data_IF_248338815858
#
_entry.id   IF_248338815858
#
_cell.length_a   1.000
_cell.length_b   1.000
_cell.length_c   1.000
_cell.angle_alpha   90.00
_cell.angle_beta   90.00
_cell.angle_gamma   90.00
#
_symmetry.space_group_name_H-M   'P 1'
#
loop_
_entity.id
_entity.type
_entity.pdbx_description
1 polymer ?
#
# COMPACT_ATOMS: atom_id res chain seq x y z
N UNK A 1 -25.82 77.53 5.54
CA UNK A 1 -25.74 79.20 4.70
C UNK A 1 -25.01 79.90 5.60
N UNK A 2 -24.20 81.29 5.16
CA UNK A 2 -23.42 81.25 4.34
C UNK A 2 -22.16 80.81 4.05
N UNK A 3 -21.33 80.21 2.74
CA UNK A 3 -21.15 81.21 1.36
C UNK A 3 -19.99 82.75 1.88
N UNK A 4 -18.73 82.07 1.89
CA UNK A 4 -17.91 83.27 1.56
C UNK A 4 -16.97 82.10 -0.11
N UNK A 5 -17.44 82.22 -1.02
CA UNK A 5 -16.58 82.19 -2.41
C UNK A 5 -15.59 83.07 -2.67
N UNK A 6 -14.17 82.14 -2.82
CA UNK A 6 -13.16 82.64 -3.38
C UNK A 6 -12.48 81.37 -4.50
N UNK A 7 -12.34 81.81 -5.56
CA UNK A 7 -11.82 80.99 -6.65
C UNK A 7 -10.81 80.65 -6.70
N UNK A 8 -10.18 79.56 -7.10
CA UNK A 8 -8.87 78.95 -7.13
C UNK A 8 -7.89 79.82 -8.09
N UNK A 9 -7.46 80.52 -7.63
CA UNK A 9 -5.60 81.55 -8.26
C UNK A 9 -4.88 80.07 -8.81
N UNK A 10 -4.96 80.24 -10.07
CA UNK A 10 -3.83 79.57 -10.59
C UNK A 10 -2.82 80.21 -10.28
N UNK A 11 -1.84 79.92 -9.43
CA UNK A 11 -0.51 80.38 -9.37
C UNK A 11 0.37 79.28 -10.33
N UNK A 12 0.69 79.45 -11.06
CA UNK A 12 1.65 79.02 -12.26
C UNK A 12 2.68 78.65 -10.64
N UNK A 13 2.87 77.59 -10.21
CA UNK A 13 4.18 77.76 -8.84
C UNK A 13 5.02 77.61 -9.67
N UNK A 14 6.00 78.47 -10.09
CA UNK A 14 7.69 78.09 -10.73
C UNK A 14 7.99 77.55 -9.71
N UNK A 15 8.35 76.10 -10.22
CA UNK A 15 9.15 74.99 -9.53
C UNK A 15 10.31 75.42 -9.07
N UNK A 16 10.81 75.31 -8.04
CA UNK A 16 12.34 75.89 -7.52
C UNK A 16 13.43 75.75 -7.98
N UNK A 17 14.19 76.20 -9.10
CA UNK A 17 15.28 75.60 -9.71
C UNK A 17 15.83 74.85 -8.80
N UNK A 18 16.22 74.24 -7.28
CA UNK A 18 17.07 73.62 -6.82
C UNK A 18 16.06 72.19 -7.25
N UNK A 19 15.18 71.99 -7.10
CA UNK A 19 14.24 70.85 -7.07
C UNK A 19 14.37 70.64 -8.91
N UNK A 20 14.51 71.36 -9.78
CA UNK A 20 14.66 71.23 -11.18
C UNK A 20 16.36 70.47 -11.58
N UNK A 21 16.87 71.11 -10.71
CA UNK A 21 18.13 70.38 -10.54
C UNK A 21 18.74 69.35 -9.87
N UNK A 22 17.90 68.89 -9.37
CA UNK A 22 17.69 67.41 -7.80
C UNK A 22 17.22 66.75 -9.16
N UNK A 23 16.02 66.64 -9.93
CA UNK A 23 15.67 66.10 -10.82
C UNK A 23 15.97 65.71 -11.98
N UNK A 24 16.77 66.89 -12.59
CA UNK A 24 17.44 66.47 -13.77
C UNK A 24 18.54 65.27 -13.27
N UNK A 25 19.38 65.38 -12.22
CA UNK A 25 20.01 64.78 -11.85
C UNK A 25 19.94 63.73 -11.25
N UNK A 26 18.84 62.91 -10.85
CA UNK A 26 18.24 62.16 -10.46
C UNK A 26 17.65 61.33 -11.48
N UNK A 27 17.18 61.90 -12.28
CA UNK A 27 17.16 61.26 -13.84
C UNK A 27 18.29 60.63 -14.47
N UNK A 28 19.29 61.61 -14.81
CA UNK A 28 20.62 61.28 -15.45
C UNK A 28 21.30 59.70 -14.43
N UNK A 29 21.07 59.88 -13.28
CA UNK A 29 21.75 58.97 -12.72
C UNK A 29 21.09 57.69 -12.83
N UNK A 30 19.86 57.65 -12.53
CA UNK A 30 18.90 56.71 -12.50
C UNK A 30 18.72 55.72 -14.31
N UNK A 31 19.76 56.90 -15.35
CA UNK A 31 19.19 55.77 -16.70
C UNK A 31 20.56 55.58 -16.82
N UNK A 32 21.64 55.89 -15.94
CA UNK A 32 22.79 54.61 -15.92
C UNK A 32 22.75 53.77 -15.51
N UNK A 33 21.72 53.33 -14.40
CA UNK A 33 21.87 51.91 -14.18
C UNK A 33 21.07 51.18 -14.72
N UNK A 34 21.96 49.89 -15.53
CA UNK A 34 21.29 48.91 -15.86
C UNK A 34 19.73 48.14 -14.77
N UNK A 35 18.73 47.85 -15.33
CA UNK A 35 17.23 47.04 -15.04
C UNK A 35 17.90 45.96 -14.41
N UNK A 36 18.72 44.84 -14.87
CA UNK A 36 19.30 43.54 -15.25
C UNK A 36 20.58 43.33 -14.48
N UNK A 37 20.76 44.44 -13.60
CA UNK A 37 21.79 43.86 -12.48
C UNK A 37 21.48 43.52 -11.12
N UNK A 38 21.93 42.67 -10.92
CA UNK A 38 21.70 41.70 -9.72
C UNK A 38 21.94 42.87 -8.33
N UNK A 39 22.52 44.15 -8.58
CA UNK A 39 21.97 45.40 -7.24
C UNK A 39 21.00 46.51 -7.62
N UNK A 40 20.62 46.11 -8.48
CA UNK A 40 19.88 47.20 -9.32
C UNK A 40 19.22 47.90 -8.11
N UNK A 41 18.57 47.42 -6.69
CA UNK A 41 17.67 48.18 -6.18
C UNK A 41 18.84 49.04 -4.97
N UNK A 42 19.84 48.32 -4.56
CA UNK A 42 21.10 49.18 -4.31
C UNK A 42 21.52 50.17 -4.41
N UNK A 43 21.98 49.91 -5.81
CA UNK A 43 22.30 51.04 -6.82
C UNK A 43 21.08 52.29 -6.64
N UNK A 44 20.11 51.88 -7.20
CA UNK A 44 19.27 52.61 -7.02
C UNK A 44 18.80 53.50 -5.79
N UNK A 45 18.85 52.72 -4.61
CA UNK A 45 18.53 53.51 -3.43
C UNK A 45 19.87 54.58 -3.08
N UNK A 46 21.19 54.15 -3.62
CA UNK A 46 22.24 54.58 -3.09
C UNK A 46 22.16 56.18 -4.20
N UNK A 47 21.31 56.32 -5.19
CA UNK A 47 21.30 57.42 -6.12
C UNK A 47 20.45 58.32 -5.13
N UNK A 48 18.63 57.67 -4.99
CA UNK A 48 18.56 58.77 -3.90
C UNK A 48 18.91 59.47 -2.19
N UNK A 49 20.06 58.33 -1.75
CA UNK A 49 20.41 58.68 -0.87
C UNK A 49 21.59 59.81 -1.61
N UNK A 50 22.26 59.76 -2.54
CA UNK A 50 22.83 61.08 -2.77
C UNK A 50 22.45 62.50 -3.45
N UNK A 51 21.08 62.03 -3.74
CA UNK A 51 20.40 63.12 -3.94
C UNK A 51 19.61 63.89 -2.96
N UNK A 52 18.99 63.04 -1.76
CA UNK A 52 18.44 63.36 -1.08
C UNK A 52 19.62 64.04 0.05
N UNK A 53 21.11 63.77 0.33
CA UNK A 53 22.14 64.18 0.64
C UNK A 53 22.27 65.79 0.39
N UNK A 54 22.01 66.10 -0.83
CA UNK A 54 22.21 67.31 -1.21
C UNK A 54 21.15 68.40 -1.23
N UNK A 55 19.68 67.50 -0.89
CA UNK A 55 18.73 68.05 -0.99
C UNK A 55 18.97 69.26 0.34
N UNK A 56 19.42 67.95 1.17
CA UNK A 56 19.62 68.03 2.94
C UNK A 56 20.61 69.31 2.79
N UNK A 57 21.58 69.43 2.33
CA UNK A 57 22.42 70.21 2.35
C UNK A 57 22.30 71.92 2.13
N UNK A 58 21.15 71.91 1.01
CA UNK A 58 20.55 73.19 0.67
C UNK A 58 18.95 74.21 1.76
N UNK A 59 19.27 72.96 2.47
CA UNK A 59 17.92 73.47 3.83
C UNK A 59 18.88 73.94 4.94
N UNK A 60 19.46 74.77 5.22
CA UNK A 60 20.31 75.24 6.47
C UNK A 60 19.59 75.16 7.44
N UNK A 61 18.36 75.45 7.43
CA UNK A 61 17.65 75.82 8.89
C UNK A 61 17.36 74.44 9.70
N UNK A 62 16.98 73.56 8.49
CA UNK A 62 16.27 72.18 8.93
C UNK A 62 17.37 71.06 8.79
N UNK A 63 18.63 71.63 8.04
CA UNK A 63 19.51 70.95 8.29
C UNK A 63 19.88 69.84 9.34
N UNK A 64 20.16 70.28 10.48
CA UNK A 64 20.65 69.03 11.45
C UNK A 64 19.21 68.16 11.99
N UNK A 65 18.24 68.59 11.85
CA UNK A 65 17.01 67.78 11.35
C UNK A 65 16.74 66.70 10.52
N UNK A 66 17.12 66.92 9.46
CA UNK A 66 16.59 66.06 7.93
C UNK A 66 17.91 65.37 8.44
N UNK A 67 19.09 65.64 8.60
CA UNK A 67 20.31 64.87 8.84
C UNK A 67 20.31 64.11 10.47
N UNK A 68 19.77 64.14 10.97
CA UNK A 68 19.38 63.21 12.12
C UNK A 68 19.13 62.12 11.49
N UNK A 69 17.29 62.43 11.09
CA UNK A 69 16.90 61.15 10.12
C UNK A 69 17.28 60.29 9.21
N UNK A 70 17.61 60.98 8.46
CA UNK A 70 18.60 60.29 7.13
C UNK A 70 19.99 59.38 7.77
N UNK A 71 20.06 59.66 9.25
CA UNK A 71 21.20 58.82 9.79
C UNK A 71 20.79 57.50 10.81
N UNK A 72 19.24 57.95 11.22
CA UNK A 72 18.46 56.89 12.19
C UNK A 72 18.00 55.86 10.98
N UNK A 73 17.65 56.67 9.17
CA UNK A 73 16.86 55.23 8.17
C UNK A 73 18.59 54.36 7.89
N UNK A 74 19.03 55.62 8.08
CA UNK A 74 20.89 54.79 7.15
C UNK A 74 21.43 53.92 8.25
N UNK A 75 21.50 54.08 9.07
CA UNK A 75 21.68 53.06 10.81
C UNK A 75 20.85 51.58 10.03
N UNK A 76 19.59 51.81 10.32
CA UNK A 76 18.18 50.92 9.83
C UNK A 76 19.26 49.97 9.13
N UNK A 77 19.62 50.48 7.39
CA UNK A 77 20.01 50.18 6.52
C UNK A 77 21.18 49.01 6.88
N UNK A 78 22.17 49.84 7.55
CA UNK A 78 23.35 48.63 7.93
C UNK A 78 22.98 47.54 8.85
N UNK A 79 22.10 47.44 9.75
CA UNK A 79 21.42 46.70 10.64
C UNK A 79 21.04 45.50 10.65
N UNK A 80 19.82 45.99 9.34
CA UNK A 80 19.86 45.18 8.27
C UNK A 80 20.17 44.15 7.17
N UNK A 81 21.24 45.03 6.67
CA UNK A 81 22.38 44.18 5.83
C UNK A 81 23.31 43.24 6.90
N UNK A 82 23.67 43.69 7.97
CA UNK A 82 24.33 42.59 8.85
C UNK A 82 23.58 41.41 8.84
N UNK A 83 22.39 41.61 9.50
CA UNK A 83 21.08 40.46 9.39
C UNK A 83 20.73 39.63 8.13
N UNK A 84 21.16 40.22 7.11
CA UNK A 84 21.08 39.64 6.01
C UNK A 84 22.49 38.67 6.26
N UNK A 85 23.37 39.46 6.13
CA UNK A 85 24.94 38.50 5.99
C UNK A 85 24.67 37.32 6.73
N UNK A 86 24.26 37.62 8.36
CA UNK A 86 24.95 36.62 9.57
C UNK A 86 23.57 35.18 9.09
N UNK A 87 22.71 35.97 8.13
CA UNK A 87 21.79 34.00 8.14
C UNK A 87 22.48 33.92 6.14
N UNK A 88 23.37 34.14 5.72
CA UNK A 88 24.16 33.28 5.08
C UNK A 88 24.65 32.34 5.34
N UNK A 89 25.90 31.88 6.02
CA UNK A 89 26.52 30.67 6.90
C UNK A 89 25.20 30.01 7.14
N UNK A 90 24.06 30.61 7.88
CA UNK A 90 22.99 29.51 8.13
C UNK A 90 22.28 28.38 7.11
N UNK A 91 22.16 29.22 5.99
CA UNK A 91 22.02 28.65 4.44
C UNK A 91 22.69 28.06 3.94
N UNK A 92 24.25 28.35 3.86
CA UNK A 92 25.31 27.32 4.02
C UNK A 92 25.38 25.85 4.96
N UNK A 93 24.81 26.03 5.82
CA UNK A 93 25.05 24.63 6.78
C UNK A 93 23.64 23.98 6.66
N UNK A 94 22.45 24.72 6.32
CA UNK A 94 21.60 23.94 6.02
C UNK A 94 21.31 23.18 4.76
N UNK A 95 22.30 23.62 3.50
CA UNK A 95 22.61 23.40 2.29
C UNK A 95 23.38 21.93 2.56
N UNK A 96 24.68 21.91 3.46
CA UNK A 96 25.23 20.88 3.68
C UNK A 96 24.44 19.87 4.51
N UNK A 97 23.90 20.04 5.35
CA UNK A 97 22.82 19.32 6.32
C UNK A 97 21.88 18.22 5.20
N UNK A 98 21.16 19.18 4.90
CA UNK A 98 20.27 18.46 3.07
C UNK A 98 21.13 17.87 2.36
N UNK A 99 22.49 17.89 1.78
CA UNK A 99 23.25 16.72 1.08
C UNK A 99 23.76 16.04 2.15
N UNK A 100 24.07 16.01 3.25
CA UNK A 100 24.33 14.91 4.41
C UNK A 100 23.37 13.93 4.54
N UNK A 101 21.87 14.58 4.54
CA UNK A 101 20.88 13.67 4.64
C UNK A 101 20.51 12.63 3.14
N UNK A 102 20.48 13.65 1.71
CA UNK A 102 20.08 13.10 0.88
C UNK A 102 21.28 11.72 0.52
N UNK A 103 22.31 11.87 1.25
CA UNK A 103 23.69 10.45 1.17
C UNK A 103 22.81 9.28 1.79
N UNK A 104 22.28 9.95 2.88
CA UNK A 104 21.92 8.69 4.03
C UNK A 104 21.22 8.10 3.36
N UNK A 105 20.04 8.30 2.80
CA UNK A 105 18.61 8.08 2.49
C UNK A 105 19.42 7.03 1.18
N UNK A 106 20.13 7.68 0.26
CA UNK A 106 20.61 7.12 -0.65
C UNK A 106 21.49 6.05 -0.55
N UNK A 107 22.35 5.75 0.68
CA UNK A 107 22.81 4.88 0.90
C UNK A 107 21.92 3.56 1.81
N UNK A 108 21.08 4.02 2.31
CA UNK A 108 20.03 2.90 2.98
C UNK A 108 19.11 2.59 1.83
N UNK A 109 19.20 3.35 0.99
CA UNK A 109 18.16 2.72 -0.09
C UNK A 109 19.12 1.29 -0.94
N UNK A 110 20.75 1.90 -1.27
CA UNK A 110 21.52 0.90 -1.81
C UNK A 110 21.42 -0.77 -1.08
N UNK A 111 21.41 -0.19 0.24
CA UNK A 111 22.07 -1.61 1.48
C UNK A 111 20.45 -2.44 1.16
N UNK A 112 18.71 -1.67 1.57
CA UNK A 112 18.09 -2.49 1.21
C UNK A 112 17.66 -3.22 -0.05
N UNK A 113 18.09 -2.52 -1.38
CA UNK A 113 17.78 -2.86 -2.90
C UNK A 113 18.93 -4.19 -2.64
N UNK A 114 20.25 -4.03 -1.78
CA UNK A 114 20.89 -5.46 -2.47
C UNK A 114 20.31 -6.74 -1.00
N UNK A 115 19.80 -6.23 -0.26
CA UNK A 115 19.40 -7.55 0.61
C UNK A 115 18.02 -8.24 -0.34
N UNK A 116 16.89 -6.58 -0.73
CA UNK A 116 15.63 -7.17 -1.33
C UNK A 116 16.50 -8.27 -2.18
N UNK A 117 17.54 -8.34 -3.04
CA UNK A 117 17.73 -8.97 -4.44
C UNK A 117 18.51 -10.01 -3.71
N UNK A 118 19.53 -9.94 -2.22
CA UNK A 118 19.96 -11.56 -1.79
C UNK A 118 18.65 -12.52 -1.57
N UNK A 119 17.84 -11.84 -0.78
CA UNK A 119 16.74 -12.65 -0.20
C UNK A 119 15.81 -13.58 -1.48
N UNK A 120 15.46 -12.64 -2.68
CA UNK A 120 14.34 -13.14 -3.48
C UNK A 120 15.80 -14.12 -4.33
N UNK A 121 17.07 -14.08 -4.33
CA UNK A 121 17.64 -15.10 -4.99
C UNK A 121 17.64 -16.34 -3.80
N UNK A 122 17.50 -16.36 -2.53
CA UNK A 122 17.39 -17.28 -1.46
C UNK A 122 16.23 -18.24 -1.61
N UNK A 123 15.00 -16.94 -1.77
CA UNK A 123 13.98 -17.78 -1.67
C UNK A 123 13.93 -18.10 -3.12
N UNK A 124 14.30 -17.89 -4.10
CA UNK A 124 14.33 -19.14 -5.63
C UNK A 124 14.72 -20.08 -5.26
N UNK A 125 16.04 -20.32 -4.88
CA UNK A 125 16.78 -21.46 -4.15
C UNK A 125 16.21 -22.37 -3.17
N UNK A 126 15.90 -21.66 -2.66
CA UNK A 126 14.69 -22.52 -1.57
C UNK A 126 13.60 -23.14 -2.15
N UNK A 127 12.85 -22.64 -3.09
CA UNK A 127 12.23 -23.38 -3.76
C UNK A 127 12.06 -24.33 -4.85
N UNK A 128 13.86 -24.12 -5.43
CA UNK A 128 14.61 -25.51 -5.88
C UNK A 128 14.19 -26.78 -5.69
N UNK A 129 15.49 -26.22 -3.90
CA UNK A 129 15.46 -27.39 -2.75
C UNK A 129 14.04 -27.96 -2.53
N UNK A 130 12.91 -27.39 -2.41
CA UNK A 130 11.62 -27.94 -1.81
C UNK A 130 11.40 -28.75 -2.85
N UNK A 131 11.28 -28.11 -4.72
CA UNK A 131 10.73 -29.14 -5.22
C UNK A 131 11.93 -30.57 -5.40
N UNK A 132 13.09 -30.62 -5.25
CA UNK A 132 14.04 -31.64 -5.43
C UNK A 132 13.79 -32.75 -4.37
N UNK A 133 13.37 -31.91 -2.64
CA UNK A 133 12.92 -33.19 -1.62
C UNK A 133 11.64 -33.56 -2.01
N UNK A 134 10.48 -32.63 -2.67
CA UNK A 134 8.95 -33.89 -2.82
C UNK A 134 9.18 -34.72 -3.84
N UNK A 135 9.86 -34.48 -4.81
CA UNK A 135 10.25 -35.30 -5.99
C UNK A 135 11.17 -36.68 -5.31
N UNK A 136 12.38 -36.01 -4.67
CA UNK A 136 12.82 -37.46 -3.58
C UNK A 136 11.97 -38.60 -2.83
N UNK A 137 10.79 -37.65 -1.98
CA UNK A 137 10.14 -38.14 -1.32
C UNK A 137 8.97 -38.77 -1.67
N UNK A 138 8.29 -38.77 -2.94
CA UNK A 138 7.43 -39.65 -3.93
C UNK A 138 8.37 -40.92 -4.41
N UNK A 139 9.74 -40.83 -4.75
CA UNK A 139 10.45 -41.88 -5.28
C UNK A 139 10.20 -42.59 -4.38
N UNK A 140 10.83 -42.26 -2.96
CA UNK A 140 11.26 -42.97 -1.52
C UNK A 140 9.53 -43.48 -1.70
N UNK A 141 8.85 -42.95 -1.25
CA UNK A 141 7.20 -43.19 -0.96
C UNK A 141 7.05 -44.57 -2.52
N UNK A 142 7.10 -44.26 -3.26
CA UNK A 142 6.98 -45.39 -4.74
C UNK A 142 7.78 -46.37 -4.37
N UNK A 143 8.80 -46.26 -4.12
CA UNK A 143 10.09 -47.47 -3.80
C UNK A 143 9.46 -48.37 -2.33
N UNK A 144 8.64 -47.75 -1.76
CA UNK A 144 8.60 -48.25 -0.70
C UNK A 144 7.31 -49.15 -0.75
N UNK A 145 6.09 -48.63 -1.60
CA UNK A 145 5.16 -49.46 -1.61
C UNK A 145 5.40 -50.41 -2.90
N UNK A 146 6.11 -50.51 -3.76
CA UNK A 146 6.74 -51.21 -4.73
C UNK A 146 7.31 -52.01 -3.80
N UNK A 147 7.97 -52.69 -2.96
CA UNK A 147 8.29 -53.28 -2.00
C UNK A 147 7.37 -54.10 -0.97
N UNK A 148 6.64 -53.32 -0.99
CA UNK A 148 5.67 -53.94 -0.24
C UNK A 148 4.33 -54.88 -0.60
N UNK A 149 4.17 -54.40 -1.91
CA UNK A 149 3.29 -55.67 -2.75
C UNK A 149 4.39 -56.24 -3.36
N UNK A 150 5.94 -56.33 -3.45
CA UNK A 150 6.42 -57.61 -3.94
C UNK A 150 6.42 -58.82 -2.47
N UNK A 151 6.84 -58.05 -1.70
CA UNK A 151 6.45 -59.21 -0.24
C UNK A 151 4.87 -59.77 0.09
N UNK A 152 4.38 -58.80 -0.21
CA UNK A 152 2.78 -59.62 -0.32
C UNK A 152 2.53 -60.51 -1.40
N UNK A 153 2.82 -60.11 -2.67
CA UNK A 153 3.26 -61.43 -3.64
C UNK A 153 3.86 -62.67 -3.32
N UNK A 154 4.91 -62.46 -2.40
CA UNK A 154 5.76 -63.90 -2.06
C UNK A 154 5.17 -64.78 -1.33
N UNK A 155 4.38 -64.00 -0.01
CA UNK A 155 3.76 -64.52 0.60
C UNK A 155 2.80 -65.32 0.65
N UNK A 156 1.89 -64.53 -0.27
CA UNK A 156 0.49 -65.06 -1.30
C UNK A 156 0.95 -66.30 -1.79
N UNK A 157 2.26 -66.06 -2.50
CA UNK A 157 2.54 -67.58 -3.19
C UNK A 157 2.83 -68.58 -2.55
N UNK A 158 3.95 -68.16 -1.34
CA UNK A 158 4.03 -69.29 -0.03
C UNK A 158 3.06 -70.05 -0.06
N UNK A 159 1.98 -69.31 0.55
CA UNK A 159 0.96 -69.52 1.06
C UNK A 159 0.22 -70.46 0.03
N UNK A 160 -0.15 -69.79 -0.65
CA UNK A 160 -0.41 -70.98 -2.13
C UNK A 160 0.03 -72.11 -2.03
N UNK A 161 1.24 -72.19 -2.10
CA UNK A 161 2.48 -73.75 -2.37
C UNK A 161 1.94 -74.08 -0.64
N UNK A 162 1.65 -74.34 -0.14
CA UNK A 162 1.16 -74.96 1.17
C UNK A 162 -0.46 -75.27 1.57
N UNK A 163 -1.26 -74.41 0.79
CA UNK A 163 -2.56 -74.93 0.38
C UNK A 163 -2.41 -76.13 -0.58
N UNK A 164 -1.88 -75.96 -1.51
CA UNK A 164 -1.25 -76.89 -2.50
C UNK A 164 -0.90 -78.36 -1.89
N UNK A 165 0.00 -78.20 -0.89
CA UNK A 165 0.24 -79.52 -0.63
C UNK A 165 -0.34 -79.96 0.49
N UNK A 166 -1.28 -79.46 1.22
CA UNK A 166 -1.93 -79.70 2.43
C UNK A 166 -3.14 -80.13 1.50
N UNK A 167 -3.58 -79.94 0.66
CA UNK A 167 -5.00 -80.18 -0.65
C UNK A 167 -4.21 -81.88 -1.08
N UNK A 168 -3.11 -82.22 -1.50
CA UNK A 168 -2.43 -83.05 -2.09
C UNK A 168 -2.26 -84.15 -0.53
N UNK A 169 -2.03 -84.19 0.41
CA UNK A 169 -2.26 -84.59 1.53
C UNK A 169 -3.22 -85.41 1.87
N UNK A 170 -4.60 -84.31 2.09
CA UNK A 170 -5.41 -84.60 2.14
C UNK A 170 -6.44 -85.69 1.24
N UNK A 171 -6.23 -85.53 0.13
CA UNK A 171 -6.15 -86.21 -1.07
C UNK A 171 -5.81 -87.60 -1.13
N UNK A 172 -4.50 -87.77 -0.70
CA UNK A 172 -4.05 -89.35 -0.28
C UNK A 172 -4.81 -89.75 0.81
N UNK A 173 -4.86 -89.18 1.72
CA UNK A 173 -5.78 -89.09 2.58
C UNK A 173 -7.45 -89.61 2.77
N UNK A 174 -7.77 -88.96 2.05
CA UNK A 174 -9.36 -89.21 1.49
C UNK A 174 -9.52 -90.66 0.57
N UNK A 175 -8.48 -90.52 -0.23
CA UNK A 175 -8.93 -91.81 -1.20
C UNK A 175 -8.65 -93.18 -0.07
N UNK A 176 -8.27 -93.15 0.49
CA UNK A 176 -8.45 -94.18 2.03
C UNK A 176 -9.10 -94.59 2.69
N UNK A 177 -10.27 -93.17 2.59
CA UNK A 177 -11.67 -93.80 3.11
C UNK A 177 -12.66 -93.99 2.67
N UNK A 178 -13.62 -95.01 2.77
CA UNK A 178 -14.06 -95.51 2.14
C UNK A 178 -15.72 -94.98 2.39
N UNK A 179 -16.47 -95.25 1.37
CA UNK A 179 -17.78 -93.98 1.39
C UNK A 179 -18.69 -93.90 2.68
N UNK A 180 -18.81 -92.65 3.06
CA UNK A 180 -19.48 -92.75 4.40
C UNK A 180 -21.00 -93.16 4.48
N UNK A 181 -21.37 -93.88 5.20
CA UNK A 181 -22.94 -94.26 5.57
C UNK A 181 -23.63 -93.15 5.01
N UNK A 182 -25.09 -93.98 4.85
CA UNK A 182 -26.46 -93.00 4.63
C UNK A 182 -26.87 -91.95 5.50
N UNK A 183 -26.59 -92.44 7.15
CA UNK A 183 -27.03 -91.93 8.09
C UNK A 183 -26.07 -90.85 8.47
N UNK A 184 -24.95 -90.74 8.49
CA UNK A 184 -23.82 -89.57 8.37
C UNK A 184 -24.04 -88.24 7.45
N UNK A 185 -24.72 -88.94 6.00
CA UNK A 185 -24.73 -88.04 5.11
C UNK A 185 -25.83 -86.84 5.68
N UNK A 186 -27.65 -87.61 6.46
CA UNK A 186 -28.21 -87.16 6.85
C UNK A 186 -28.31 -86.05 8.03
N UNK A 187 -27.18 -86.73 8.88
CA UNK A 187 -26.94 -86.13 10.34
C UNK A 187 -26.33 -84.37 9.43
N UNK A 188 -25.12 -84.86 8.76
CA UNK A 188 -24.72 -83.65 8.43
C UNK A 188 -24.88 -82.46 7.58
N UNK A 189 -26.27 -83.10 6.39
CA UNK A 189 -27.53 -81.87 5.72
C UNK A 189 -27.70 -81.80 6.74
N UNK A 190 -28.26 -81.88 8.16
CA UNK A 190 -29.54 -81.60 9.18
C UNK A 190 -28.59 -80.45 9.76
N UNK A 191 -27.35 -80.41 10.10
CA UNK A 191 -26.36 -79.50 10.64
C UNK A 191 -25.85 -78.07 9.90
N UNK A 192 -25.90 -78.58 8.18
CA UNK A 192 -25.91 -77.53 7.60
C UNK A 192 -26.83 -76.37 7.01
N UNK A 193 -28.74 -77.49 7.24
CA UNK A 193 -29.53 -76.59 7.00
C UNK A 193 -29.29 -75.32 8.26
N UNK A 194 -29.36 -76.01 9.85
CA UNK A 194 -29.11 -75.04 11.24
C UNK A 194 -28.01 -74.17 10.59
N UNK A 195 -27.16 -73.86 10.11
CA UNK A 195 -26.15 -73.72 10.34
C UNK A 195 -26.04 -72.21 9.27
N UNK A 196 -27.17 -72.86 7.96
CA UNK A 196 -27.61 -72.11 6.88
C UNK A 196 -28.46 -70.91 7.62
N UNK A 197 -29.14 -71.48 8.47
CA UNK A 197 -30.21 -70.68 9.04
C UNK A 197 -30.14 -69.65 9.94
N UNK A 198 -28.92 -69.94 11.04
CA UNK A 198 -28.33 -69.07 11.69
C UNK A 198 -27.59 -67.95 11.04
N UNK A 199 -26.71 -68.23 10.31
CA UNK A 199 -26.01 -67.57 8.96
C UNK A 199 -27.30 -66.37 8.52
N UNK A 200 -28.21 -66.75 7.80
CA UNK A 200 -28.96 -66.06 6.91
C UNK A 200 -29.60 -65.22 8.48
N UNK A 201 -29.84 -65.44 9.65
CA UNK A 201 -30.19 -64.82 11.10
C UNK A 201 -29.28 -63.26 11.03
N UNK A 202 -28.13 -64.41 11.17
CA UNK A 202 -27.04 -62.92 11.69
C UNK A 202 -26.84 -61.72 10.43
N UNK A 203 -27.17 -62.25 8.97
CA UNK A 203 -26.78 -61.54 7.82
C UNK A 203 -28.17 -60.31 8.23
N UNK A 204 -28.90 -61.08 8.05
CA UNK A 204 -30.25 -59.76 8.65
C UNK A 204 -30.25 -59.00 9.83
N UNK A 205 -29.88 -60.07 10.87
CA UNK A 205 -29.67 -58.39 12.26
C UNK A 205 -28.13 -57.40 11.24
N UNK A 206 -26.95 -58.42 10.65
CA UNK A 206 -25.80 -56.88 10.48
C UNK A 206 -26.96 -56.51 9.55
N UNK A 207 -27.41 -56.38 8.79
CA UNK A 207 -28.14 -55.81 7.54
C UNK A 207 -29.24 -54.89 8.20
N UNK A 208 -29.95 -54.87 9.34
CA UNK A 208 -30.60 -53.97 10.01
C UNK A 208 -29.57 -53.26 10.86
N UNK A 209 -28.73 -53.73 11.36
CA UNK A 209 -28.08 -52.45 12.50
C UNK A 209 -27.16 -51.89 11.26
N UNK A 210 -26.54 -52.11 10.09
CA UNK A 210 -25.84 -51.33 9.03
C UNK A 210 -26.86 -50.39 8.21
N UNK A 211 -28.29 -50.73 8.95
CA UNK A 211 -29.26 -49.54 8.09
C UNK A 211 -29.26 -48.74 8.40
N UNK A 212 -29.07 -48.16 9.68
CA UNK A 212 -29.11 -47.05 10.73
C UNK A 212 -27.71 -46.20 11.27
N UNK A 213 -26.81 -47.32 11.47
CA UNK A 213 -25.58 -46.65 11.52
C UNK A 213 -24.28 -45.66 10.45
N UNK A 214 -24.68 -46.31 9.19
CA UNK A 214 -23.91 -45.70 8.14
C UNK A 214 -24.65 -45.69 7.13
N UNK A 215 -25.25 -44.89 5.96
CA UNK A 215 -24.44 -43.63 5.68
C UNK A 215 -25.65 -42.79 6.09
N UNK A 216 -26.97 -43.03 5.99
CA UNK A 216 -28.15 -41.78 5.62
C UNK A 216 -28.06 -40.51 6.45
N UNK A 217 -27.49 -40.39 7.01
CA UNK A 217 -26.77 -39.40 8.34
C UNK A 217 -25.61 -38.24 7.85
N UNK A 218 -24.49 -39.08 7.35
CA UNK A 218 -23.58 -38.79 6.67
C UNK A 218 -24.02 -38.16 5.28
N UNK A 219 -24.51 -39.21 4.50
CA UNK A 219 -25.07 -37.99 3.28
C UNK A 219 -26.18 -37.11 3.70
N UNK A 220 -27.10 -36.67 4.02
CA UNK A 220 -27.82 -35.89 4.59
C UNK A 220 -26.86 -34.40 4.99
N UNK A 221 -25.95 -34.62 5.54
CA UNK A 221 -24.91 -33.66 6.15
C UNK A 221 -23.88 -33.33 5.07
N UNK A 222 -23.34 -34.22 4.34
CA UNK A 222 -22.38 -34.09 3.15
C UNK A 222 -23.57 -33.24 2.15
N UNK A 223 -24.92 -33.10 1.97
CA UNK A 223 -25.23 -32.79 0.58
C UNK A 223 -25.73 -31.57 1.46
N UNK A 224 -25.91 -31.46 2.86
CA UNK A 224 -26.12 -29.50 3.21
C UNK A 224 -25.25 -29.40 2.79
N UNK A 225 -23.72 -29.32 3.08
CA UNK A 225 -22.60 -29.39 2.95
C UNK A 225 -22.11 -28.62 1.54
N UNK A 226 -22.57 -29.37 0.60
CA UNK A 226 -22.30 -29.30 -1.27
C UNK A 226 -23.49 -28.45 -1.43
N UNK A 227 -24.82 -27.74 -0.81
CA UNK A 227 -25.72 -26.94 -1.31
C UNK A 227 -25.25 -25.93 -0.60
N UNK A 228 -24.70 -25.47 0.13
CA UNK A 228 -24.16 -24.25 1.01
C UNK A 228 -23.41 -24.43 0.09
N UNK A 229 -22.25 -24.95 0.02
CA UNK A 229 -21.27 -24.55 -0.78
C UNK A 229 -21.60 -24.40 -2.04
N UNK A 230 -22.47 -24.27 -2.83
CA UNK A 230 -22.71 -24.09 -3.95
C UNK A 230 -23.54 -22.69 -4.49
N UNK A 231 -24.03 -22.43 -2.78
CA UNK A 231 -24.77 -21.00 -2.98
C UNK A 231 -23.54 -19.90 -2.87
N UNK A 232 -22.69 -20.34 -1.75
CA UNK A 232 -21.28 -19.45 -1.98
C UNK A 232 -20.85 -18.89 -2.78
N UNK A 233 -20.10 -20.21 -3.42
CA UNK A 233 -19.81 -19.96 -4.98
C UNK A 233 -20.89 -18.82 -5.84
N UNK A 234 -21.71 -19.56 -5.66
CA UNK A 234 -22.91 -18.33 -6.65
C UNK A 234 -22.49 -16.93 -6.31
N UNK A 235 -22.47 -16.48 -4.81
CA UNK A 235 -22.38 -15.53 -4.31
C UNK A 235 -21.26 -14.82 -4.44
N UNK A 236 -20.26 -15.39 -4.86
CA UNK A 236 -18.83 -14.88 -4.77
C UNK A 236 -18.75 -14.97 -6.52
N UNK A 237 -19.47 -15.34 -7.39
CA UNK A 237 -19.41 -15.35 -8.69
C UNK A 237 -20.28 -13.71 -9.05
N UNK A 238 -21.18 -13.50 -8.15
CA UNK A 238 -22.31 -12.93 -8.54
C UNK A 238 -21.14 -11.01 -8.14
N UNK A 239 -20.49 -11.34 -6.87
CA UNK A 239 -19.80 -10.02 -6.62
C UNK A 239 -18.57 -10.05 -7.16
N UNK A 240 -18.16 -10.58 -7.60
CA UNK A 240 -17.07 -10.95 -8.99
C UNK A 240 -17.41 -10.08 -9.90
N UNK A 241 -18.27 -10.41 -10.57
CA UNK A 241 -19.41 -9.80 -11.70
C UNK A 241 -19.53 -8.07 -11.46
N UNK A 242 -19.95 -7.71 -10.23
CA UNK A 242 -20.19 -6.68 -10.10
C UNK A 242 -19.02 -5.83 -9.77
N UNK A 243 -18.09 -6.81 -8.94
CA UNK A 243 -16.36 -5.89 -9.42
C UNK A 243 -16.05 -5.72 -10.56
N UNK A 244 -15.99 -6.22 -11.37
CA UNK A 244 -15.73 -6.53 -13.06
C UNK A 244 -16.17 -5.31 -13.33
N UNK A 245 -17.82 -5.07 -13.42
CA UNK A 245 -18.53 -4.17 -13.78
C UNK A 245 -17.80 -2.81 -13.47
N UNK A 246 -17.61 -2.39 -11.91
CA UNK A 246 -17.15 -1.72 -11.42
C UNK A 246 -15.95 -1.00 -11.62
N UNK A 247 -15.22 -2.09 -12.21
CA UNK A 247 -13.73 -1.71 -12.77
C UNK A 247 -14.28 -1.10 -14.09
N UNK A 248 -14.83 -2.18 -14.96
CA UNK A 248 -14.78 -1.21 -16.56
C UNK A 248 -15.66 0.16 -16.25
N UNK A 249 -16.58 0.47 -15.56
CA UNK A 249 -16.76 1.93 -15.04
C UNK A 249 -16.16 3.04 -14.89
N UNK A 250 -15.51 2.08 -14.03
CA UNK A 250 -14.00 3.24 -13.88
C UNK A 250 -12.96 3.25 -14.78
N UNK A 251 -12.74 2.20 -15.47
CA UNK A 251 -11.89 2.73 -16.20
C UNK A 251 -12.49 3.73 -17.78
N UNK A 252 -14.02 3.84 -17.73
CA UNK A 252 -13.94 4.55 -18.85
C UNK A 252 -14.42 5.62 -18.50
N UNK A 253 -14.29 5.98 -17.47
CA UNK A 253 -14.32 7.42 -16.33
C UNK A 253 -13.37 8.38 -16.74
N UNK A 254 -12.31 7.31 -16.41
CA UNK A 254 -10.77 7.53 -16.39
C UNK A 254 -10.39 7.91 -17.93
N UNK A 255 -10.47 7.36 -18.98
CA UNK A 255 -10.45 7.12 -20.01
C UNK A 255 -11.06 9.01 -20.69
N UNK A 256 -12.51 9.06 -20.31
CA UNK A 256 -13.40 10.46 -20.45
C UNK A 256 -12.54 11.55 -19.60
N UNK A 257 -12.01 11.36 -18.52
CA UNK A 257 -11.58 12.20 -18.20
C UNK A 257 -10.01 12.98 -19.06
N UNK A 258 -9.59 11.51 -19.31
CA UNK A 258 -8.25 11.92 -20.39
C UNK A 258 -8.54 12.23 -21.61
N UNK A 259 -9.50 11.95 -21.86
CA UNK A 259 -10.16 12.70 -23.38
C UNK A 259 -10.39 14.12 -23.24
N UNK A 260 -11.15 14.63 -22.11
CA UNK A 260 -11.48 16.45 -21.68
C UNK A 260 -10.03 16.94 -21.35
N UNK A 261 -9.09 15.86 -21.10
CA UNK A 261 -7.78 16.60 -20.67
C UNK A 261 -6.93 17.27 -21.89
N UNK A 262 -6.95 16.49 -23.51
CA UNK A 262 -6.32 17.04 -24.81
C UNK A 262 -7.00 18.17 -24.91
N UNK A 263 -6.71 19.41 -25.07
CA UNK A 263 -6.91 20.34 -25.95
C UNK A 263 -7.67 20.30 -27.20
N UNK A 264 -8.71 21.09 -27.93
CA UNK A 264 -8.67 20.61 -29.52
C UNK A 264 -7.49 20.78 -30.39
N UNK A 265 -7.01 20.11 -30.85
CA UNK A 265 -5.64 20.36 -32.33
C UNK A 265 -6.71 21.06 -33.05
N UNK A 266 -6.81 22.37 -33.78
CA UNK A 266 -7.40 23.43 -34.65
C UNK A 266 -6.67 24.70 -33.97
N UNK A 267 -6.29 24.88 -35.05
CA UNK A 267 -5.78 27.15 -34.99
C UNK A 267 -3.99 26.68 -34.32
N UNK A 268 -3.37 26.58 -35.17
CA UNK A 268 -1.94 27.26 -35.45
C UNK A 268 -2.30 28.28 -36.22
N UNK A 269 -2.02 29.18 -35.98
CA UNK A 269 -2.12 31.00 -37.22
C UNK A 269 -2.18 31.80 -36.29
N UNK A 270 -1.52 32.85 -35.88
CA UNK A 270 -1.24 34.38 -35.25
C UNK A 270 -1.65 34.46 -34.04
N UNK A 271 -0.27 34.76 -32.82
CA UNK A 271 0.06 35.65 -32.53
C UNK A 271 1.16 35.66 -31.79
N UNK A 272 1.91 36.08 -31.67
CA UNK A 272 3.15 36.70 -30.65
C UNK A 272 2.47 38.18 -30.49
N UNK A 273 2.57 38.23 -29.72
CA UNK A 273 2.94 39.54 -28.44
C UNK A 273 2.00 40.04 -27.34
N UNK A 274 2.37 40.03 -26.26
CA UNK A 274 1.90 40.46 -25.17
C UNK A 274 1.05 39.55 -24.05
N UNK A 275 1.87 38.65 -23.09
CA UNK A 275 1.82 38.58 -22.16
C UNK A 275 2.94 37.93 -21.22
N UNK A 276 3.67 38.72 -20.62
CA UNK A 276 5.11 38.52 -19.55
C UNK A 276 4.17 38.71 -18.00
N UNK A 277 2.99 37.94 -17.77
CA UNK A 277 2.41 37.96 -16.20
C UNK A 277 1.67 37.15 -16.11
N UNK A 278 2.25 35.48 -15.54
CA UNK A 278 1.33 34.79 -14.06
C UNK A 278 2.77 33.71 -14.11
N UNK A 279 3.21 33.96 -13.13
CA UNK A 279 3.38 33.27 -12.23
C UNK A 279 2.46 32.35 -11.44
N UNK A 280 2.20 31.02 -12.58
CA UNK A 280 0.90 30.30 -12.01
C UNK A 280 1.15 29.81 -10.53
N UNK A 281 0.15 29.92 -9.32
CA UNK A 281 0.50 29.17 -8.37
C UNK A 281 0.67 27.78 -8.68
N UNK A 282 1.56 27.57 -7.56
CA UNK A 282 2.25 25.71 -7.26
C UNK A 282 0.96 25.40 -7.91
N UNK A 283 0.49 24.48 -9.08
CA UNK A 283 -1.16 24.22 -9.19
C UNK A 283 -2.11 23.29 -7.90
N UNK A 284 -2.93 24.38 -7.65
CA UNK A 284 -3.91 22.99 -6.96
C UNK A 284 -4.19 21.56 -6.82
N UNK A 285 -3.79 21.11 -8.34
CA UNK A 285 -3.15 19.68 -7.67
C UNK A 285 -2.35 19.14 -6.65
N UNK A 286 -1.60 20.17 -5.91
CA UNK A 286 -0.40 19.39 -5.02
C UNK A 286 -0.99 20.05 -4.13
N UNK A 287 -2.42 20.78 -3.59
CA UNK A 287 -2.65 21.24 -2.35
C UNK A 287 -3.97 19.61 -2.22
N UNK A 288 -4.51 19.12 -3.49
CA UNK A 288 -5.28 18.30 -3.34
C UNK A 288 -4.47 17.05 -2.80
N UNK A 289 -3.19 16.88 -3.52
CA UNK A 289 -2.66 15.36 -3.65
C UNK A 289 -2.60 15.72 -1.72
N UNK A 290 -1.73 16.50 -1.61
CA UNK A 290 -1.65 16.82 0.14
C UNK A 290 -2.86 16.64 1.18
N UNK A 291 -3.94 16.97 0.54
CA UNK A 291 -5.16 17.14 1.56
C UNK A 291 -5.52 15.39 1.88
N UNK A 292 -5.80 14.83 0.29
CA UNK A 292 -6.16 13.64 -0.01
C UNK A 292 -5.17 12.77 0.96
N UNK A 293 -3.79 13.47 0.66
CA UNK A 293 -2.57 12.05 1.82
C UNK A 293 -2.59 12.23 3.49
N UNK A 294 -3.07 14.03 3.81
CA UNK A 294 -3.60 13.91 5.10
C UNK A 294 -4.58 13.17 5.78
N UNK A 295 -5.53 13.58 4.57
CA UNK A 295 -6.44 12.39 5.02
C UNK A 295 -6.72 11.23 5.21
N UNK A 296 -5.94 10.48 4.09
CA UNK A 296 -5.80 9.07 4.89
C UNK A 296 -4.94 8.75 5.85
N UNK A 297 -4.25 9.52 5.98
CA UNK A 297 -2.87 9.31 7.17
C UNK A 297 -3.87 9.25 8.72
N UNK A 298 -4.69 10.53 8.67
CA UNK A 298 -5.66 10.57 9.96
C UNK A 298 -6.56 9.85 9.98
N UNK A 299 -7.19 8.98 9.10
CA UNK A 299 -8.51 7.73 8.77
C UNK A 299 -7.56 6.64 8.80
N UNK A 300 -6.67 6.71 8.86
CA UNK A 300 -5.76 5.10 9.47
C UNK A 300 -5.25 5.45 10.88
N UNK A 301 -5.01 6.57 11.16
CA UNK A 301 -4.58 6.64 12.96
C UNK A 301 -5.65 6.66 13.65
N UNK A 302 -6.86 7.19 13.15
CA UNK A 302 -8.34 7.09 13.47
C UNK A 302 -8.35 5.41 13.90
N UNK A 303 -8.36 4.24 12.41
CA UNK A 303 -8.59 3.32 12.61
C UNK A 303 -7.64 2.09 13.36
N UNK A 304 -6.52 2.33 13.83
CA UNK A 304 -5.49 1.95 14.59
C UNK A 304 -5.93 1.87 15.89
N UNK A 305 -6.36 3.65 16.10
CA UNK A 305 -6.98 3.95 17.59
C UNK A 305 -8.06 3.15 18.11
N UNK A 306 -9.55 2.82 16.80
CA UNK A 306 -10.33 2.36 17.35
C UNK A 306 -9.74 0.80 17.38
N UNK A 307 -9.16 0.04 16.91
CA UNK A 307 -8.87 -0.91 16.97
C UNK A 307 -7.70 -1.83 18.43
N UNK A 308 -6.98 -0.85 18.70
CA UNK A 308 -6.35 -0.89 20.00
C UNK A 308 -7.45 -0.78 20.86
N UNK A 309 -8.45 0.10 20.89
CA UNK A 309 -8.95 0.41 22.03
C UNK A 309 -9.96 -0.78 21.90
N UNK A 310 -10.75 -1.30 21.07
CA UNK A 310 -12.12 -2.26 20.80
C UNK A 310 -10.80 -3.57 21.47
N UNK A 311 -9.47 -3.81 21.64
CA UNK A 311 -8.76 -5.21 21.74
C UNK A 311 -8.44 -4.65 23.28
N UNK A 312 -8.38 -3.69 23.66
CA UNK A 312 -8.15 -3.38 25.18
C UNK A 312 -9.22 -3.75 25.92
N UNK A 313 -10.77 -3.04 25.53
CA UNK A 313 -11.88 -3.76 26.02
C UNK A 313 -12.18 -5.09 26.36
N UNK A 314 -11.90 -5.77 25.04
CA UNK A 314 -12.70 -7.48 25.01
C UNK A 314 -11.11 -7.77 25.81
N UNK A 315 -10.02 -6.95 26.18
CA UNK A 315 -9.09 -8.11 26.80
C UNK A 315 -9.46 -7.76 28.78
N UNK A 316 -9.67 -6.68 29.04
CA UNK A 316 -10.68 -6.30 29.89
C UNK A 316 -11.97 -6.90 30.48
N UNK A 317 -13.14 -7.34 29.19
CA UNK A 317 -13.86 -8.48 29.66
C UNK A 317 -13.65 -9.81 29.63
N UNK A 318 -12.47 -10.34 28.64
CA UNK A 318 -12.04 -11.72 28.94
C UNK A 318 -11.36 -12.00 30.08
N UNK A 319 -10.38 -10.97 31.24
CA UNK A 319 -10.11 -11.12 32.28
C UNK A 319 -11.37 -10.85 33.33
N UNK A 320 -11.96 -9.74 32.91
CA UNK A 320 -13.02 -10.02 34.41
C UNK A 320 -13.84 -11.42 34.04
N UNK A 321 -14.34 -11.92 33.02
CA UNK A 321 -14.77 -13.42 33.05
C UNK A 321 -14.12 -14.28 33.29
N UNK A 322 -12.49 -14.51 33.44
CA UNK A 322 -11.99 -15.28 33.77
C UNK A 322 -11.88 -15.63 35.27
N UNK A 323 -11.97 -13.98 35.90
CA UNK A 323 -11.89 -13.68 37.32
C UNK A 323 -13.13 -14.40 38.02
N UNK A 324 -14.23 -14.05 37.08
CA UNK A 324 -15.51 -15.06 37.96
C UNK A 324 -15.65 -16.21 37.75
N UNK A 325 -15.45 -17.06 36.58
CA UNK A 325 -15.17 -17.99 36.43
C UNK A 325 -14.08 -18.91 37.90
N UNK A 326 -12.88 -18.01 38.03
CA UNK A 326 -12.11 -18.55 39.35
C UNK A 326 -12.35 -18.53 40.62
N UNK A 327 -13.57 -17.93 40.94
CA UNK A 327 -14.89 -17.38 42.15
C UNK A 327 -15.65 -18.50 42.40
N UNK A 328 -16.14 -18.95 41.06
CA UNK A 328 -17.14 -20.32 41.14
C UNK A 328 -16.26 -21.31 41.43
#
# INVERSE_FOLDING_TARGET
QPQCLSQPSFVTLIKPQLLVQLEAFLNKELLNISPSEPKYQELKLQVYRNVFGCFIQAFKTYQPLLSAIKKEYDNMLVLQQDQIRDLEPLRSHLRLLTEECDRKIQARWGEEQAEIRALKSEKQQLQKDIEVMREKEKVDHLQAELSSQYLQYREERDARKLLIWQLNDLTRVSEKKQHPDRVELKLALKVCREDLTKTQEELSRMKADYWDVVPRRNWDKLEREHKDSLLQNSFALTLQSDFDQLKTEFDVLLELHNRNRKPPKTMQCHNEISQKHTKSPPSMIFYFYFYIYIYIYIYIYIYIYIYIYIYMCLSVVICLFWRLFCIF
#
